data_IF_416235376457
#
_entry.id   IF_416235376457
#
_cell.length_a   1.000
_cell.length_b   1.000
_cell.length_c   1.000
_cell.angle_alpha   90.00
_cell.angle_beta   90.00
_cell.angle_gamma   90.00
#
_symmetry.space_group_name_H-M   'P 1'
#
loop_
_entity.id
_entity.type
_entity.pdbx_description
1 polymer ?
#
# COMPACT_ATOMS: atom_id res chain seq x y z
N UNK A 1 -14.23 -1.07 -27.23
CA UNK A 1 -13.73 -1.58 -26.31
C UNK A 1 -13.47 -0.69 -24.76
N UNK A 2 -14.10 -0.46 -23.74
CA UNK A 2 -13.09 0.39 -22.95
C UNK A 2 -11.80 -0.26 -22.25
N UNK A 3 -10.92 0.48 -22.82
CA UNK A 3 -9.74 0.12 -22.10
C UNK A 3 -9.73 -0.31 -20.78
N UNK A 4 -9.04 -1.38 -20.16
CA UNK A 4 -8.71 -2.00 -18.67
C UNK A 4 -8.04 -0.71 -18.06
N UNK A 5 -8.71 -0.13 -16.98
CA UNK A 5 -8.29 1.02 -16.53
C UNK A 5 -6.78 0.78 -15.11
N UNK A 6 -6.63 -0.85 -15.12
CA UNK A 6 -5.62 -1.26 -14.02
C UNK A 6 -4.30 -1.12 -14.97
N UNK A 7 -4.60 -1.44 -15.99
CA UNK A 7 -3.11 -1.18 -17.01
C UNK A 7 -2.83 -0.01 -17.37
N UNK A 8 -2.05 0.61 -17.37
CA UNK A 8 -1.01 1.95 -17.06
C UNK A 8 -0.11 1.77 -18.28
N UNK A 9 1.13 2.75 -18.01
CA UNK A 9 2.59 2.79 -18.70
C UNK A 9 2.90 1.62 -17.89
N UNK A 10 4.21 1.34 -19.07
CA UNK A 10 5.46 0.11 -19.08
C UNK A 10 6.64 0.60 -18.47
N UNK A 11 7.54 0.48 -17.39
CA UNK A 11 8.77 0.71 -17.42
C UNK A 11 9.54 -0.25 -16.49
N UNK A 12 10.77 -0.64 -17.37
CA UNK A 12 11.28 -1.47 -16.51
C UNK A 12 12.28 -1.26 -15.32
N UNK A 13 12.07 -1.28 -13.95
CA UNK A 13 12.02 -0.94 -12.49
C UNK A 13 12.93 -2.09 -11.99
N UNK A 14 14.40 -1.66 -11.70
CA UNK A 14 15.10 -3.10 -10.89
C UNK A 14 15.38 -3.67 -11.78
N UNK A 15 15.07 -4.14 -12.83
CA UNK A 15 15.05 -5.20 -13.95
C UNK A 15 13.85 -6.25 -14.18
N UNK A 16 12.81 -5.31 -13.53
CA UNK A 16 11.24 -5.80 -13.41
C UNK A 16 10.45 -5.36 -14.49
N UNK A 17 9.57 -5.53 -15.33
CA UNK A 17 9.10 -5.20 -16.31
C UNK A 17 7.63 -4.72 -15.61
N UNK A 18 7.54 -3.36 -15.53
CA UNK A 18 6.51 -2.58 -14.51
C UNK A 18 5.31 -2.15 -15.16
N UNK A 19 4.42 -2.62 -14.42
CA UNK A 19 3.39 -1.46 -14.69
C UNK A 19 2.66 -0.67 -13.37
N UNK A 20 2.72 0.89 -14.40
CA UNK A 20 2.18 1.95 -13.26
C UNK A 20 1.62 3.07 -13.65
N UNK A 21 0.95 4.27 -12.99
CA UNK A 21 0.26 5.02 -13.27
C UNK A 21 1.44 6.03 -12.98
N UNK A 22 1.21 7.24 -14.13
CA UNK A 22 1.63 8.17 -13.93
C UNK A 22 0.87 9.47 -14.38
N UNK A 23 0.13 10.56 -13.65
CA UNK A 23 -0.43 11.57 -13.82
C UNK A 23 -0.12 13.02 -12.65
N UNK A 24 -0.65 13.48 -13.62
CA UNK A 24 -0.45 15.35 -12.61
C UNK A 24 1.35 15.63 -12.90
N UNK A 25 1.53 17.25 -12.93
CA UNK A 25 3.02 17.57 -12.83
C UNK A 25 3.02 17.85 -11.05
N UNK A 26 4.22 18.37 -11.06
CA UNK A 26 5.06 18.75 -9.43
C UNK A 26 5.36 18.06 -8.97
N UNK A 27 5.21 18.58 -7.19
CA UNK A 27 6.65 17.40 -6.49
C UNK A 27 5.92 16.00 -6.43
N UNK A 28 7.04 15.26 -6.69
CA UNK A 28 6.92 13.52 -7.27
C UNK A 28 6.03 13.01 -5.81
N UNK A 29 5.16 12.11 -5.84
CA UNK A 29 4.14 11.06 -5.27
C UNK A 29 4.57 9.38 -4.95
N UNK A 30 4.87 8.64 -4.76
CA UNK A 30 4.69 7.63 -5.19
C UNK A 30 3.81 6.89 -3.92
N UNK A 31 2.78 6.37 -4.72
CA UNK A 31 1.42 5.35 -4.03
C UNK A 31 1.87 3.99 -3.81
N UNK A 32 1.97 3.47 -3.03
CA UNK A 32 2.39 2.07 -2.55
C UNK A 32 1.13 1.33 -1.77
N UNK A 33 0.79 0.34 -2.70
CA UNK A 33 -0.83 -0.70 -2.54
C UNK A 33 -0.93 -1.33 -1.55
N UNK A 34 -1.20 -1.82 -0.90
CA UNK A 34 -1.61 -3.06 -0.05
C UNK A 34 -1.59 -4.22 -0.44
N UNK A 35 -0.94 -5.64 0.35
CA UNK A 35 -0.88 -7.13 -0.02
C UNK A 35 -2.50 -7.71 0.18
N UNK A 36 -3.47 -7.52 -1.10
CA UNK A 36 -4.57 -7.93 -1.00
C UNK A 36 -4.54 -8.98 -2.66
N UNK A 37 -5.74 -10.03 -2.07
CA UNK A 37 -5.78 -10.91 -3.55
C UNK A 37 -5.61 -10.41 -4.92
N UNK A 38 -5.34 -10.15 -5.84
CA UNK A 38 -5.62 -9.68 -7.46
C UNK A 38 -5.88 -7.87 -7.06
N UNK A 39 -5.16 -7.18 -6.16
CA UNK A 39 -4.40 -6.14 -5.90
C UNK A 39 -4.10 -5.39 -6.95
N UNK A 40 -4.48 -4.21 -7.44
CA UNK A 40 -3.60 -3.05 -8.01
C UNK A 40 -3.32 -1.68 -7.37
N UNK A 41 -1.98 -1.17 -8.37
CA UNK A 41 -2.40 0.46 -7.85
C UNK A 41 -3.63 1.42 -8.02
N UNK A 42 -3.97 0.83 -9.26
CA UNK A 42 -5.37 1.65 -9.99
C UNK A 42 -6.33 1.39 -8.61
N UNK A 43 -6.73 0.10 -8.62
CA UNK A 43 -7.72 -0.81 -7.46
C UNK A 43 -7.16 0.22 -6.09
N UNK A 44 -6.53 0.15 -5.85
CA UNK A 44 -5.85 0.83 -4.47
C UNK A 44 -6.51 2.23 -4.60
N UNK A 45 -5.85 2.75 -5.49
CA UNK A 45 -5.94 4.07 -5.69
C UNK A 45 -6.43 5.41 -6.20
N UNK A 46 -7.21 4.38 -7.18
CA UNK A 46 -8.39 5.19 -8.16
C UNK A 46 -9.34 6.08 -7.54
N UNK A 47 -9.69 6.18 -6.32
CA UNK A 47 -9.99 8.05 -5.54
C UNK A 47 -9.21 9.16 -4.91
N UNK A 48 -7.59 8.64 -4.90
CA UNK A 48 -6.86 9.05 -4.79
C UNK A 48 -5.93 9.58 -5.56
N UNK A 49 -5.65 9.36 -6.77
CA UNK A 49 -4.67 9.57 -7.77
C UNK A 49 -5.95 10.96 -8.83
N UNK A 50 -6.50 10.93 -8.55
CA UNK A 50 -7.08 12.17 -9.20
C UNK A 50 -7.15 13.50 -8.94
N UNK A 51 -7.44 13.79 -7.58
CA UNK A 51 -7.37 14.01 -6.01
C UNK A 51 -5.72 15.00 -6.42
N UNK A 52 -4.62 14.31 -6.24
CA UNK A 52 -3.59 14.40 -6.10
C UNK A 52 -2.81 14.85 -6.80
N UNK A 53 -3.30 14.62 -8.20
CA UNK A 53 -2.81 14.87 -9.55
C UNK A 53 -2.99 16.54 -9.59
N UNK A 54 -3.64 16.62 -9.29
CA UNK A 54 -4.23 18.47 -9.56
C UNK A 54 -3.15 19.32 -9.03
N UNK A 55 -2.48 18.47 -8.32
CA UNK A 55 -1.34 19.79 -7.51
C UNK A 55 0.14 18.37 -7.58
N UNK A 56 0.26 17.60 -7.43
CA UNK A 56 1.67 16.66 -7.46
C UNK A 56 1.65 15.69 -8.87
N UNK A 57 2.93 15.03 -8.99
CA UNK A 57 3.31 13.84 -9.87
C UNK A 57 2.82 12.52 -8.74
N UNK A 58 1.92 11.72 -9.19
CA UNK A 58 1.31 11.08 -8.81
C UNK A 58 2.24 9.72 -9.90
N UNK A 59 2.75 8.82 -9.03
CA UNK A 59 3.39 7.46 -9.44
C UNK A 59 2.89 6.64 -9.11
N UNK A 60 2.28 5.59 -8.99
CA UNK A 60 1.46 4.29 -8.42
C UNK A 60 1.92 3.09 -8.97
N UNK A 61 2.89 2.73 -8.79
CA UNK A 61 3.42 0.75 -9.33
C UNK A 61 2.59 -0.37 -8.70
N UNK A 62 2.55 -1.04 -9.64
CA UNK A 62 2.05 -2.13 -9.09
C UNK A 62 3.32 -2.54 -8.76
N UNK A 63 3.27 -3.19 -7.65
CA UNK A 63 4.68 -3.93 -6.98
C UNK A 63 5.06 -4.99 -7.56
N UNK A 64 6.43 -5.40 -7.56
CA UNK A 64 6.75 -6.72 -7.87
C UNK A 64 5.77 -7.76 -7.42
N UNK A 65 5.28 -8.41 -8.16
CA UNK A 65 4.33 -10.18 -7.88
C UNK A 65 2.82 -9.64 -8.01
N UNK A 66 2.81 -8.52 -8.05
CA UNK A 66 1.76 -7.86 -7.81
C UNK A 66 0.79 -6.98 -9.31
N UNK A 67 -0.75 -7.14 -9.34
CA UNK A 67 -1.27 -6.34 -10.69
C UNK A 67 -0.68 -7.05 -12.10
N UNK A 68 -0.28 -6.11 -12.55
CA UNK A 68 -0.25 -6.23 -14.37
C UNK A 68 1.29 -6.27 -14.44
N UNK A 69 2.05 -5.80 -12.97
CA UNK A 69 3.86 -6.30 -13.22
C UNK A 69 4.06 -7.31 -13.51
N UNK A 70 5.13 -7.63 -13.83
CA UNK A 70 5.89 -9.06 -14.26
C UNK A 70 5.84 -9.55 -12.56
N UNK A 71 5.90 -11.13 -13.21
CA UNK A 71 6.39 -12.08 -12.11
C UNK A 71 7.93 -12.61 -12.90
N UNK A 72 8.49 -12.57 -12.39
CA UNK A 72 10.01 -13.23 -12.92
C UNK A 72 10.25 -14.58 -11.74
N UNK A 73 10.39 -15.59 -12.87
CA UNK A 73 10.16 -17.31 -12.43
C UNK A 73 11.42 -17.04 -11.40
N UNK A 74 11.15 -17.81 -10.35
CA UNK A 74 11.95 -17.82 -9.11
C UNK A 74 12.13 -16.49 -8.55
N UNK A 75 11.31 -15.44 -8.43
CA UNK A 75 11.73 -14.50 -8.09
C UNK A 75 11.75 -14.58 -6.26
N UNK A 76 12.36 -13.78 -5.55
CA UNK A 76 12.08 -13.78 -4.08
C UNK A 76 11.45 -12.96 -3.68
N UNK A 77 9.77 -13.14 -2.48
CA UNK A 77 9.59 -11.92 -2.42
C UNK A 77 10.30 -11.88 -1.25
N UNK A 78 10.92 -10.31 -0.74
CA UNK A 78 11.34 -9.72 0.54
C UNK A 78 11.06 -8.31 0.69
N UNK A 79 11.39 -7.96 1.36
CA UNK A 79 11.32 -6.67 1.77
C UNK A 79 12.68 -5.55 1.05
N UNK A 80 13.84 -6.44 0.77
CA UNK A 80 14.49 -6.14 0.78
C UNK A 80 14.53 -6.03 -1.37
N UNK A 81 14.06 -6.91 -1.36
CA UNK A 81 13.73 -6.70 -3.02
C UNK A 81 12.48 -5.96 -3.75
N UNK A 82 11.64 -5.59 -2.86
CA UNK A 82 10.40 -4.59 -2.98
C UNK A 82 10.80 -3.39 -2.29
N UNK A 83 12.07 -2.83 -1.60
CA UNK A 83 12.87 -1.49 -1.87
C UNK A 83 13.26 -1.22 -2.50
N UNK A 84 14.21 -2.50 -3.42
CA UNK A 84 15.46 -2.51 -4.91
C UNK A 84 14.11 -2.33 -6.22
N UNK A 85 12.95 -2.71 -6.13
CA UNK A 85 12.04 -2.41 -6.99
C UNK A 85 11.69 -1.18 -7.07
N UNK A 86 11.09 -0.13 -5.83
CA UNK A 86 10.91 0.36 -6.01
C UNK A 86 11.67 1.95 -6.29
N UNK A 87 13.02 1.58 -5.66
CA UNK A 87 14.11 2.61 -5.85
C UNK A 87 14.36 2.53 -7.33
N UNK A 88 14.68 1.69 -7.71
CA UNK A 88 14.60 1.08 -9.65
C UNK A 88 13.51 2.07 -10.14
N UNK A 89 12.07 1.84 -10.00
CA UNK A 89 11.28 2.56 -10.38
C UNK A 89 11.82 4.26 -10.46
N UNK A 90 11.96 4.55 -9.03
CA UNK A 90 12.47 6.22 -9.59
C UNK A 90 13.50 6.83 -9.88
N UNK A 91 14.29 5.25 -10.12
CA UNK A 91 15.97 5.84 -10.80
C UNK A 91 15.39 5.75 -12.60
N UNK A 92 14.62 4.80 -12.62
CA UNK A 92 14.31 4.70 -14.39
C UNK A 92 13.14 6.05 -14.98
N UNK A 93 12.40 6.62 -13.81
CA UNK A 93 11.50 7.86 -13.81
C UNK A 93 11.98 8.88 -14.10
N UNK A 94 13.79 9.06 -13.75
CA UNK A 94 14.76 10.07 -12.99
C UNK A 94 13.91 10.88 -11.85
N UNK A 95 13.80 10.18 -10.54
CA UNK A 95 12.78 11.09 -10.18
C UNK A 95 13.71 10.96 -8.63
N UNK A 96 14.41 11.91 -8.15
CA UNK A 96 15.70 11.45 -6.92
C UNK A 96 15.21 11.75 -5.66
N UNK A 97 14.01 12.46 -5.68
CA UNK A 97 13.29 11.96 -4.11
C UNK A 97 11.64 12.74 -4.43
N UNK A 98 10.66 11.75 -3.65
CA UNK A 98 9.14 11.88 -3.58
C UNK A 98 8.90 11.68 -2.17
N UNK A 99 7.58 12.57 -1.81
CA UNK A 99 6.78 12.06 -0.77
C UNK A 99 6.29 10.54 -1.09
N UNK A 100 6.15 9.63 0.11
CA UNK A 100 5.54 8.50 -0.03
C UNK A 100 4.32 8.17 0.46
N UNK A 101 3.15 7.54 -0.51
CA UNK A 101 1.80 7.06 0.68
C UNK A 101 2.04 5.18 0.73
N UNK A 102 2.14 4.93 1.86
CA UNK A 102 2.10 3.41 1.70
C UNK A 102 0.36 2.66 2.81
N UNK A 103 0.17 2.34 2.14
CA UNK A 103 -1.32 1.18 2.49
C UNK A 103 -0.82 -0.13 2.89
N UNK A 104 -1.04 -0.56 4.00
CA UNK A 104 -1.01 -1.56 4.68
C UNK A 104 0.52 -2.16 4.68
N UNK A 105 0.46 -3.24 3.92
CA UNK A 105 2.08 -3.65 3.36
C UNK A 105 2.68 -3.08 2.78
N UNK A 106 2.39 -1.67 2.35
CA UNK A 106 3.12 -0.71 1.15
C UNK A 106 3.23 0.34 2.54
N UNK A 107 2.44 0.39 3.47
CA UNK A 107 3.10 1.07 4.99
C UNK A 107 4.61 0.97 5.43
N UNK A 108 4.93 -0.70 5.55
CA UNK A 108 5.84 -1.04 5.76
C UNK A 108 7.04 -0.99 5.13
N UNK A 109 6.74 -1.18 3.19
CA UNK A 109 7.34 -0.50 2.64
C UNK A 109 8.07 0.59 2.53
N UNK A 110 7.14 1.61 2.67
CA UNK A 110 7.62 3.03 2.73
C UNK A 110 8.50 3.11 3.98
N UNK A 111 7.89 2.66 4.95
CA UNK A 111 8.95 2.47 6.03
C UNK A 111 10.81 1.92 5.80
N UNK A 112 10.38 0.97 5.69
CA UNK A 112 11.85 0.25 4.59
C UNK A 112 12.75 1.48 3.82
N UNK A 113 11.66 1.77 3.12
CA UNK A 113 11.99 2.42 1.71
C UNK A 113 13.68 4.05 2.62
N UNK A 114 12.14 4.50 3.84
CA UNK A 114 12.44 5.45 4.26
C UNK A 114 14.12 5.21 5.15
N UNK A 115 13.82 4.44 5.79
CA UNK A 115 15.37 3.55 6.31
C UNK A 115 16.22 3.20 5.74
N UNK A 116 16.16 2.71 4.35
CA UNK A 116 17.64 2.39 3.21
C UNK A 116 17.85 3.46 2.70
N UNK A 117 17.08 4.42 2.17
CA UNK A 117 17.48 5.98 1.46
C UNK A 117 16.43 7.18 1.94
N UNK A 118 17.37 7.30 3.01
CA UNK A 118 16.39 8.84 3.75
C UNK A 118 16.27 10.07 2.51
N UNK A 119 17.69 9.98 2.02
CA UNK A 119 17.35 11.02 0.94
C UNK A 119 16.45 11.24 0.02
N UNK A 120 16.05 9.99 -0.63
CA UNK A 120 14.85 9.52 -1.50
C UNK A 120 13.72 9.87 -1.13
N UNK A 121 13.33 10.01 -0.32
CA UNK A 121 11.96 9.93 0.74
C UNK A 121 11.91 11.64 1.22
N UNK A 122 10.47 12.16 0.66
CA UNK A 122 10.22 13.35 1.38
C UNK A 122 9.49 13.12 2.53
N UNK A 123 8.15 13.53 2.58
CA UNK A 123 7.18 13.38 3.79
C UNK A 123 6.51 12.03 3.49
N UNK A 124 6.04 11.14 4.89
CA UNK A 124 5.35 9.83 4.95
C UNK A 124 4.50 10.14 4.96
N UNK A 125 3.11 9.52 4.24
CA UNK A 125 1.94 8.71 4.88
C UNK A 125 1.72 7.60 4.77
N UNK A 126 1.24 6.84 5.98
CA UNK A 126 1.25 5.62 6.45
C UNK A 126 -0.29 5.31 7.10
N UNK A 127 -1.28 4.20 5.75
CA UNK A 127 -2.17 4.52 5.89
C UNK A 127 -2.69 2.52 6.08
N UNK A 128 -2.78 2.77 7.80
CA UNK A 128 -3.27 1.27 7.79
C UNK A 128 -2.21 0.23 8.43
N UNK A 129 -1.02 1.00 8.25
CA UNK A 129 -0.08 0.52 7.78
C UNK A 129 0.93 -0.76 8.91
N UNK A 130 1.25 -1.66 8.14
CA UNK A 130 2.06 -2.58 8.91
C UNK A 130 3.56 -1.80 9.18
N UNK A 131 4.58 -2.94 9.88
CA UNK A 131 5.87 -1.99 9.72
C UNK A 131 6.10 -2.00 11.60
N UNK A 132 5.56 -2.43 12.00
CA UNK A 132 5.32 -2.86 13.89
C UNK A 132 5.16 -4.11 14.15
N UNK A 133 5.60 -4.62 14.90
CA UNK A 133 5.26 -6.52 15.31
C UNK A 133 4.16 -6.30 16.30
N UNK A 134 3.31 -7.10 15.81
CA UNK A 134 1.80 -7.79 16.46
C UNK A 134 1.65 -9.00 15.97
N UNK A 135 0.24 -9.24 16.81
CA UNK A 135 0.33 -10.64 16.65
C UNK A 135 -0.90 -10.73 15.45
N UNK A 136 -0.92 -11.60 14.90
CA UNK A 136 -0.96 -11.92 13.35
C UNK A 136 -2.60 -12.12 13.80
N UNK A 137 -3.27 -10.80 13.09
CA UNK A 137 -4.78 -10.63 13.36
C UNK A 137 -5.80 -11.99 12.64
N UNK A 138 -6.75 -12.22 12.90
CA UNK A 138 -7.57 -12.93 11.84
C UNK A 138 -7.73 -12.57 10.67
N UNK A 139 -8.04 -11.35 10.42
CA UNK A 139 -8.30 -10.51 9.60
C UNK A 139 -7.30 -10.88 8.37
N UNK A 140 -5.73 -10.02 8.92
CA UNK A 140 -4.64 -10.32 7.99
C UNK A 140 -4.42 -11.77 7.87
N UNK A 141 -4.68 -13.13 8.47
CA UNK A 141 -4.52 -14.38 7.93
C UNK A 141 -5.53 -14.71 7.18
N UNK A 142 -6.83 -14.69 7.30
CA UNK A 142 -7.92 -14.55 6.08
C UNK A 142 -7.16 -14.08 4.72
N UNK A 143 -6.84 -12.73 4.99
CA UNK A 143 -6.20 -11.83 3.54
C UNK A 143 -4.76 -12.38 2.88
N UNK A 144 -4.20 -13.40 3.53
CA UNK A 144 -3.01 -13.99 3.06
C UNK A 144 -3.04 -15.52 2.94
N UNK A 145 -4.29 -16.12 3.20
CA UNK A 145 -4.87 -17.51 3.07
C UNK A 145 -6.07 -17.60 2.30
N UNK A 146 -6.09 -16.33 1.39
CA UNK A 146 -7.43 -16.50 0.60
C UNK A 146 -7.15 -17.56 -0.45
N UNK A 147 -8.32 -18.54 -0.68
CA UNK A 147 -8.43 -19.49 -1.82
C UNK A 147 -9.37 -18.97 -2.66
N UNK A 148 -9.34 -18.92 -3.36
CA UNK A 148 -10.02 -18.46 -5.14
C UNK A 148 -11.65 -19.05 -4.88
N UNK A 149 -12.40 -18.10 -4.30
CA UNK A 149 -13.90 -18.04 -4.57
C UNK A 149 -14.96 -16.62 -4.72
N UNK A 150 -15.99 -16.31 -4.94
CA UNK A 150 -16.55 -15.49 -5.02
C UNK A 150 -16.85 -15.40 -3.30
N UNK A 151 -17.54 -16.02 -2.58
CA UNK A 151 -17.77 -16.18 -1.57
C UNK A 151 -16.66 -15.77 -0.48
N UNK A 152 -15.24 -16.49 -0.49
CA UNK A 152 -14.39 -16.09 0.18
C UNK A 152 -13.76 -14.69 -0.28
N UNK A 153 -13.86 -14.18 -1.50
CA UNK A 153 -14.06 -12.58 -2.17
C UNK A 153 -14.77 -11.52 -0.86
N UNK A 154 -15.77 -12.00 -1.45
CA UNK A 154 -16.78 -11.56 -0.66
C UNK A 154 -16.97 -11.27 1.04
N UNK A 155 -16.37 -12.39 1.94
CA UNK A 155 -15.68 -12.04 3.03
C UNK A 155 -14.36 -11.64 3.26
N UNK A 156 -13.82 -11.29 2.71
CA UNK A 156 -12.35 -10.95 2.53
C UNK A 156 -12.85 -8.86 2.67
N UNK A 157 -13.92 -8.74 1.36
CA UNK A 157 -14.48 -7.27 1.21
C UNK A 157 -15.12 -7.38 2.44
N UNK A 158 -15.94 -8.20 3.03
CA UNK A 158 -16.54 -7.42 4.38
C UNK A 158 -15.49 -7.31 6.09
N UNK A 159 -14.27 -7.80 5.81
CA UNK A 159 -13.04 -7.64 6.63
C UNK A 159 -12.27 -6.44 5.89
N UNK A 160 -12.06 -5.90 4.93
CA UNK A 160 -11.63 -4.86 4.98
C UNK A 160 -12.62 -3.68 5.03
N UNK A 161 -13.75 -3.44 4.47
CA UNK A 161 -14.66 -2.21 4.64
C UNK A 161 -15.76 -2.45 5.92
N UNK A 162 -15.55 -1.14 6.43
CA UNK A 162 -16.51 -0.85 7.65
C UNK A 162 -18.20 -0.75 7.26
N UNK A 163 -18.50 -0.02 6.12
CA UNK A 163 -19.37 0.48 5.64
C UNK A 163 -19.74 -0.18 4.31
N UNK A 164 -21.14 -1.75 4.54
CA UNK A 164 -21.56 -2.32 4.13
C UNK A 164 -21.71 -2.00 2.74
N UNK A 165 -22.04 -1.08 2.66
CA UNK A 165 -23.13 -0.73 1.14
C UNK A 165 -21.53 -0.49 -0.32
N UNK A 166 -20.69 -0.58 0.64
CA UNK A 166 -19.51 -0.30 -0.18
C UNK A 166 -19.15 -2.27 -1.08
N UNK A 167 -19.91 -2.66 -0.31
CA UNK A 167 -19.63 -4.25 -0.38
C UNK A 167 -21.20 -4.97 -0.88
N UNK A 168 -20.34 -5.36 -2.36
CA UNK A 168 -21.95 -5.90 -3.13
C UNK A 168 -21.64 -7.21 -4.29
N UNK A 169 -22.18 -7.72 -4.59
CA UNK A 169 -21.83 -8.64 -4.97
C UNK A 169 -21.22 -8.35 -7.02
N UNK A 170 -21.34 -7.35 -7.57
CA UNK A 170 -20.11 -6.85 -8.01
C UNK A 170 -19.02 -6.53 -8.31
N UNK A 171 -18.86 -5.86 -6.81
CA UNK A 171 -17.52 -5.44 -6.38
C UNK A 171 -16.72 -7.12 -6.15
N UNK A 172 -17.17 -7.43 -5.40
CA UNK A 172 -17.01 -9.65 -5.32
C UNK A 172 -16.23 -10.12 -6.28
N UNK A 173 -17.16 -10.16 -7.32
CA UNK A 173 -16.98 -10.72 -8.79
C UNK A 173 -15.90 -10.45 -9.60
N UNK A 174 -16.15 -8.68 -9.41
CA UNK A 174 -14.66 -7.93 -10.38
C UNK A 174 -13.12 -8.34 -9.29
N UNK A 175 -13.47 -8.22 -8.00
CA UNK A 175 -12.19 -8.57 -6.89
C UNK A 175 -11.83 -10.31 -7.49
N UNK A 176 -12.68 -11.10 -7.50
CA UNK A 176 -12.69 -12.69 -8.15
C UNK A 176 -12.11 -12.45 -9.09
N UNK A 177 -12.20 -11.72 -10.07
CA UNK A 177 -11.73 -12.26 -11.57
C UNK A 177 -10.48 -11.93 -11.81
N UNK A 178 -10.36 -10.50 -11.10
CA UNK A 178 -8.96 -10.24 -10.54
C UNK A 178 -7.75 -11.15 -10.52
N UNK A 179 -7.81 -11.59 -9.56
CA UNK A 179 -7.43 -12.71 -8.25
C UNK A 179 -7.22 -13.86 -9.32
N UNK A 180 -7.89 -14.35 -10.26
CA UNK A 180 -7.78 -15.53 -10.69
C UNK A 180 -7.39 -15.44 -12.01
N UNK A 181 -6.50 -14.33 -12.34
CA UNK A 181 -5.69 -14.05 -14.04
C UNK A 181 -4.22 -15.10 -13.34
N UNK A 182 -4.04 -15.68 -14.86
CA UNK A 182 -3.04 -16.09 -14.93
C UNK A 182 -1.75 -15.96 -14.34
N UNK A 183 -1.15 -16.29 -13.03
CA UNK A 183 -0.02 -16.52 -12.08
C UNK A 183 -0.22 -15.83 -11.42
N UNK A 184 -1.66 -14.87 -10.56
CA UNK A 184 -1.70 -14.49 -9.89
C UNK A 184 -2.05 -14.86 -8.69
N UNK A 185 -2.62 -15.39 -8.90
CA UNK A 185 -2.72 -16.53 -7.46
C UNK A 185 -1.69 -17.60 -6.63
N UNK A 186 -0.93 -17.76 -8.06
CA UNK A 186 0.62 -18.29 -7.56
C UNK A 186 1.65 -17.74 -6.92
N UNK A 187 1.57 -16.49 -7.67
CA UNK A 187 2.22 -15.45 -7.08
C UNK A 187 1.84 -15.16 -5.24
N UNK A 188 0.81 -14.67 -5.31
CA UNK A 188 0.22 -14.33 -4.16
C UNK A 188 0.58 -15.17 -3.04
N UNK A 189 -0.24 -16.55 -3.68
CA UNK A 189 0.18 -17.70 -2.72
C UNK A 189 1.77 -17.88 -2.11
N UNK A 190 2.63 -17.62 -2.84
CA UNK A 190 4.17 -18.16 -2.81
C UNK A 190 4.41 -16.87 -2.02
N UNK A 191 4.00 -15.37 -1.64
CA UNK A 191 4.38 -14.07 -0.31
C UNK A 191 4.57 -14.64 0.55
N UNK A 192 3.35 -15.27 0.85
CA UNK A 192 2.79 -15.08 2.54
C UNK A 192 2.70 -16.71 2.95
N UNK A 193 3.11 -17.71 2.82
CA UNK A 193 2.90 -18.81 2.87
C UNK A 193 2.74 -18.99 4.42
N UNK A 194 1.73 -20.27 4.90
CA UNK A 194 1.80 -20.43 6.23
C UNK A 194 3.25 -21.17 6.99
N UNK A 195 3.28 -21.35 8.18
CA UNK A 195 2.36 -20.05 9.31
C UNK A 195 2.96 -18.51 9.11
N UNK A 196 2.06 -17.56 9.17
CA UNK A 196 2.04 -16.02 8.35
C UNK A 196 2.57 -15.44 9.42
N UNK A 197 2.44 -16.10 10.92
CA UNK A 197 2.81 -14.65 11.96
C UNK A 197 4.38 -14.46 11.55
N UNK A 198 5.20 -15.43 11.06
CA UNK A 198 6.64 -14.58 10.60
C UNK A 198 6.47 -13.57 9.77
N UNK A 199 5.71 -13.58 8.86
CA UNK A 199 5.72 -12.43 7.42
C UNK A 199 5.03 -10.92 8.33
N UNK A 200 4.34 -10.85 9.20
CA UNK A 200 4.19 -10.01 9.52
C UNK A 200 5.56 -9.47 10.72
N UNK A 201 5.93 -10.67 11.46
CA UNK A 201 7.44 -10.26 12.19
C UNK A 201 8.31 -9.74 10.94
N UNK A 202 8.39 -10.20 9.82
CA UNK A 202 9.23 -9.84 8.30
C UNK A 202 9.18 -8.37 7.74
N UNK A 203 8.04 -7.76 7.96
CA UNK A 203 7.79 -6.83 7.52
C UNK A 203 7.72 -5.59 9.01
N UNK A 204 8.00 -5.80 9.87
CA UNK A 204 8.53 -4.86 10.99
C UNK A 204 9.73 -4.43 10.86
N UNK A 205 10.13 -2.82 11.02
CA UNK A 205 11.31 -2.27 10.94
C UNK A 205 11.69 -2.27 12.00
N UNK A 206 12.98 -2.51 12.69
CA UNK A 206 13.66 -2.13 14.27
C UNK A 206 12.89 -0.88 14.43
N UNK A 207 12.59 -1.08 15.67
CA UNK A 207 12.38 0.02 16.69
C UNK A 207 13.67 1.15 16.25
N UNK A 208 14.92 0.84 16.68
CA UNK A 208 15.63 2.12 16.73
C UNK A 208 15.97 2.53 15.52
N UNK A 209 15.84 2.09 14.54
CA UNK A 209 16.12 2.79 13.07
C UNK A 209 14.37 3.40 13.13
N UNK A 210 13.38 3.01 13.28
CA UNK A 210 11.81 4.07 13.74
C UNK A 210 12.37 5.08 13.80
N UNK A 211 12.77 5.16 15.11
CA UNK A 211 13.15 6.31 16.29
C UNK A 211 14.40 7.39 15.21
N UNK A 212 14.99 6.53 14.72
CA UNK A 212 15.85 7.87 13.94
C UNK A 212 15.42 8.25 12.45
N UNK A 213 14.04 7.92 11.98
CA UNK A 213 13.51 8.31 10.47
C UNK A 213 13.02 10.01 11.56
N UNK A 214 13.81 10.78 11.12
CA UNK A 214 13.47 12.27 10.80
C UNK A 214 12.16 12.80 9.58
N UNK A 215 12.05 12.19 8.90
CA UNK A 215 10.60 12.46 8.24
C UNK A 215 9.33 13.16 9.08
N UNK A 216 8.91 14.01 8.26
CA UNK A 216 7.12 14.46 8.49
C UNK A 216 6.72 12.91 8.31
N UNK A 217 5.80 12.77 9.22
CA UNK A 217 4.85 11.70 9.01
C UNK A 217 3.39 11.89 9.51
N UNK A 218 2.09 11.26 8.30
CA UNK A 218 1.18 11.21 9.16
C UNK A 218 0.55 9.99 8.65
N UNK A 219 0.54 9.31 9.76
CA UNK A 219 -0.37 7.99 10.46
C UNK A 219 -1.53 8.46 10.08
N UNK A 220 -2.06 7.60 9.15
CA UNK A 220 -4.04 7.34 9.01
C UNK A 220 -4.62 5.99 9.29
N UNK A 221 -5.57 5.47 9.99
CA UNK A 221 -6.03 4.41 10.23
C UNK A 221 -7.53 4.94 11.07
N UNK A 222 -8.26 3.52 10.30
CA UNK A 222 -9.85 3.26 10.68
C UNK A 222 -9.92 2.33 12.13
N UNK A 223 -10.78 3.21 12.86
CA UNK A 223 -10.59 2.90 14.44
C UNK A 223 -11.43 1.33 14.03
N UNK A 224 -11.99 0.91 13.12
CA UNK A 224 -12.79 -0.53 12.99
C UNK A 224 -11.95 -1.40 12.21
N UNK A 225 -10.51 -1.60 11.55
CA UNK A 225 -9.67 -1.99 10.88
C UNK A 225 -9.59 -3.44 11.63
N UNK A 226 -9.82 -4.22 11.16
CA UNK A 226 -9.80 -5.95 11.23
C UNK A 226 -8.60 -6.40 10.41
N UNK A 227 -8.15 -6.08 9.97
CA UNK A 227 -6.68 -6.35 8.97
C UNK A 227 -5.29 -5.89 9.85
N UNK A 228 -4.88 -5.05 10.00
CA UNK A 228 -4.05 -4.00 10.97
C UNK A 228 -4.36 -3.63 11.73
N UNK A 229 -4.62 -4.02 13.33
CA UNK A 229 -4.42 -3.57 14.38
C UNK A 229 -4.34 -1.86 14.75
N UNK A 230 -5.18 -1.17 15.19
CA UNK A 230 -4.36 0.53 15.43
C UNK A 230 -4.07 0.12 16.12
N UNK A 231 -3.25 -0.47 17.58
CA UNK A 231 -2.56 -0.66 18.43
C UNK A 231 -0.83 -0.71 17.33
N UNK A 232 -0.86 -0.68 15.82
CA UNK A 232 0.27 -0.73 15.19
C UNK A 232 0.66 0.77 14.85
N UNK A 233 -0.53 1.80 14.55
CA UNK A 233 -0.43 2.92 14.51
C UNK A 233 -0.19 3.89 16.06
N UNK A 234 -0.58 3.56 16.62
CA UNK A 234 -0.49 4.07 18.14
C UNK A 234 0.99 3.75 18.10
N UNK A 235 1.20 2.62 18.06
CA UNK A 235 3.02 2.04 18.04
C UNK A 235 4.44 2.73 17.36
N UNK A 236 3.67 2.82 16.00
CA UNK A 236 4.17 4.19 15.01
C UNK A 236 4.85 5.57 15.65
N UNK A 237 3.19 5.97 15.99
CA UNK A 237 3.31 7.39 17.20
C UNK A 237 4.63 7.60 17.76
N UNK A 238 4.12 6.36 18.40
CA UNK A 238 5.74 6.59 19.92
C UNK A 238 7.03 6.45 19.38
N UNK A 239 6.90 5.92 18.17
CA UNK A 239 8.74 5.62 17.83
C UNK A 239 8.77 6.51 16.83
N UNK A 240 8.01 7.15 16.00
CA UNK A 240 8.26 8.00 14.69
C UNK A 240 8.39 9.65 15.22
N UNK A 241 9.23 10.33 15.58
CA UNK A 241 9.69 11.41 16.42
C UNK A 241 8.75 12.83 15.79
N UNK A 242 8.64 12.85 14.36
CA UNK A 242 7.42 14.09 13.69
C UNK A 242 7.09 13.00 13.13
N UNK A 243 5.77 12.29 14.19
CA UNK A 243 4.76 11.57 13.27
C UNK A 243 3.27 12.24 14.10
N UNK A 244 2.29 11.95 13.25
CA UNK A 244 1.26 12.87 13.85
C UNK A 244 -0.01 11.41 13.19
N UNK A 245 -0.69 11.61 14.36
CA UNK A 245 -2.08 10.38 13.67
C UNK A 245 -3.39 11.20 13.88
N UNK A 246 -3.82 10.32 12.68
CA UNK A 246 -5.17 10.65 12.50
C UNK A 246 -6.22 9.37 12.25
N UNK A 247 -6.61 9.53 13.03
CA UNK A 247 -8.05 8.20 13.34
C UNK A 247 -9.36 8.03 12.99
N UNK A 248 -9.98 7.75 11.72
CA UNK A 248 -11.50 7.81 10.99
C UNK A 248 -12.22 6.54 12.30
N UNK A 249 -12.77 7.34 12.60
CA UNK A 249 -14.59 6.23 13.04
C UNK A 249 -15.09 5.73 12.53
N UNK A 250 -16.04 4.77 12.45
CA UNK A 250 -16.70 4.33 11.25
C UNK A 250 -15.98 4.15 10.17
N UNK A 251 -14.74 3.45 10.24
CA UNK A 251 -13.80 2.84 8.83
C UNK A 251 -12.90 2.15 9.52
N UNK A 252 -13.09 1.22 8.54
CA UNK A 252 -12.20 -0.40 7.92
C UNK A 252 -11.11 0.29 7.76
N UNK A 253 -10.42 -0.89 6.95
CA UNK A 253 -9.14 -0.81 6.40
C UNK A 253 -9.07 -0.03 5.17
N UNK A 254 -9.88 0.30 4.58
CA UNK A 254 -9.99 1.23 3.65
C UNK A 254 -10.79 2.41 3.65
N UNK A 255 -9.54 3.50 4.38
CA UNK A 255 -10.07 4.88 4.68
C UNK A 255 -10.08 5.37 3.21
N UNK A 256 -8.64 5.24 2.57
CA UNK A 256 -9.11 6.10 1.28
C UNK A 256 -10.38 5.73 0.25
N UNK A 257 -10.89 4.78 0.75
CA UNK A 257 -12.02 4.34 -0.34
C UNK A 257 -13.35 4.97 0.60
N UNK A 258 -13.35 4.74 2.03
CA UNK A 258 -14.59 5.16 2.87
C UNK A 258 -14.64 6.05 3.58
N UNK A 259 -13.34 7.55 3.53
CA UNK A 259 -13.50 8.09 3.72
C UNK A 259 -12.44 9.47 2.45
N UNK A 260 -12.69 9.11 1.63
CA UNK A 260 -12.01 9.39 0.48
C UNK A 260 -11.30 10.81 0.06
N UNK A 261 -12.57 11.73 0.38
CA UNK A 261 -12.43 13.09 0.44
C UNK A 261 -11.57 13.86 1.23
N UNK A 262 -12.25 13.25 2.70
CA UNK A 262 -11.24 13.42 3.60
C UNK A 262 -9.79 13.02 3.81
N UNK A 263 -9.42 12.09 3.62
CA UNK A 263 -8.51 11.16 3.06
C UNK A 263 -7.56 12.25 2.37
N UNK A 264 -7.87 12.70 0.96
CA UNK A 264 -7.37 13.09 0.43
C UNK A 264 -6.84 14.72 0.67
N UNK A 265 -7.76 15.31 1.53
CA UNK A 265 -7.42 16.81 1.99
C UNK A 265 -6.76 16.27 3.05
N UNK A 266 -6.73 15.48 3.98
CA UNK A 266 -5.52 15.26 4.79
C UNK A 266 -3.74 15.35 3.92
N UNK A 267 -4.39 14.23 3.28
CA UNK A 267 -2.81 13.93 2.19
C UNK A 267 -2.33 15.32 1.35
N UNK A 268 -2.77 16.00 1.13
CA UNK A 268 -2.63 17.19 0.39
C UNK A 268 -2.11 18.80 1.39
N UNK A 269 -2.77 18.63 2.22
CA UNK A 269 -2.21 19.82 3.42
C UNK A 269 -1.10 19.15 4.03
N UNK A 270 -1.00 17.64 4.14
CA UNK A 270 0.22 17.23 4.88
C UNK A 270 1.78 17.08 4.22
N UNK A 271 1.36 17.20 2.27
CA UNK A 271 1.91 17.74 1.45
C UNK A 271 2.58 18.70 1.36
N UNK A 272 1.51 19.52 1.40
CA UNK A 272 1.76 21.03 1.06
C UNK A 272 1.98 22.02 2.12
N UNK A 273 2.27 21.51 3.35
CA UNK A 273 2.78 22.02 4.75
C UNK A 273 4.53 22.84 4.37
N UNK A 274 4.80 24.03 4.24
CA UNK A 274 6.02 24.92 4.35
C UNK A 274 6.98 24.04 5.51
N UNK A 275 8.19 23.31 5.42
CA UNK A 275 8.90 23.15 6.08
C UNK A 275 9.90 24.45 6.43
N UNK A 276 9.41 25.20 7.50
CA UNK A 276 10.25 25.80 8.12
C UNK A 276 11.10 25.95 8.70
#
# INVERSE_FOLDING_TARGET
MSSNPEIGRRIVAGGIDTNYHDTGDGPPVLLIHGSGPGVTAYANWRLTMPALAERFRVIAPDMAGFGETERPLGYVYSMDHWVDHALGLLDALGVERAHVIGNSFGGALALALAIRAPERVGRLVLMGAAGTRFTLTEGLDAVWGYTPSIANMRALLDIFAFDRALVNDELAKLRYDASVRPGYQEAFANMFPAPRQRWVDALASDDAKLRALTHDTLIVHGREDRVIPLASSQKLLELLPNAQLHVFGRCGHWTQIEHAERFNRLVIDHFSESTD
#
